data_IF_373396198871
#
_entry.id   IF_373396198871
#
_cell.length_a   1.000
_cell.length_b   1.000
_cell.length_c   1.000
_cell.angle_alpha   90.00
_cell.angle_beta   90.00
_cell.angle_gamma   90.00
#
_symmetry.space_group_name_H-M   'P 1'
#
loop_
_entity.id
_entity.type
_entity.pdbx_description
1 polymer ?
#
# COMPACT_ATOMS: atom_id res chain seq x y z
N UNK A 1 6.79 -19.04 -11.50
CA UNK A 1 6.26 -17.99 -11.39
C UNK A 1 6.60 -17.50 -10.60
N UNK A 2 7.18 -16.28 -10.29
CA UNK A 2 7.56 -15.24 -9.55
C UNK A 2 6.17 -15.79 -7.89
N UNK A 3 6.76 -15.42 -6.23
CA UNK A 3 6.08 -15.46 -5.65
C UNK A 3 5.30 -14.59 -5.12
N UNK A 4 6.04 -13.46 -5.29
CA UNK A 4 6.26 -11.72 -5.16
C UNK A 4 6.30 -10.78 -5.93
N UNK A 5 4.73 -9.79 -6.37
CA UNK A 5 4.58 -8.73 -7.20
C UNK A 5 4.57 -7.43 -6.26
N UNK A 6 5.65 -6.63 -6.90
CA UNK A 6 5.77 -5.71 -6.09
C UNK A 6 4.71 -4.62 -7.10
N UNK A 7 3.69 -3.88 -6.75
CA UNK A 7 2.48 -3.04 -7.25
C UNK A 7 3.17 -1.76 -6.61
N UNK A 8 3.57 -1.03 -7.93
CA UNK A 8 3.29 1.09 -7.82
C UNK A 8 2.49 1.48 -8.23
N UNK A 9 1.98 2.29 -7.93
CA UNK A 9 0.64 3.45 -8.43
C UNK A 9 1.37 4.56 -8.67
N UNK A 10 2.11 4.87 -9.82
CA UNK A 10 2.20 6.16 -10.39
C UNK A 10 1.67 7.48 -10.46
N UNK A 11 2.15 8.73 -10.60
CA UNK A 11 1.32 9.83 -11.30
C UNK A 11 2.62 11.00 -10.99
N UNK A 12 3.34 10.81 -11.96
CA UNK A 12 4.68 12.13 -12.11
C UNK A 12 5.77 12.04 -11.34
N UNK A 13 6.20 10.61 -10.89
CA UNK A 13 6.62 10.23 -9.80
C UNK A 13 8.63 9.88 -10.13
N UNK A 14 8.73 11.12 -11.40
CA UNK A 14 9.95 11.28 -12.22
C UNK A 14 11.31 11.54 -11.14
N UNK A 15 11.08 12.02 -9.82
CA UNK A 15 12.26 12.38 -9.12
C UNK A 15 12.49 11.07 -7.93
N UNK A 16 11.53 10.62 -7.93
CA UNK A 16 11.74 9.63 -6.84
C UNK A 16 11.95 7.72 -7.38
N UNK A 17 10.99 7.14 -8.43
CA UNK A 17 10.94 6.07 -8.92
C UNK A 17 11.99 5.27 -8.99
N UNK A 18 13.23 6.29 -10.03
CA UNK A 18 14.67 5.31 -9.43
C UNK A 18 15.08 4.83 -8.48
N UNK A 19 15.14 5.92 -7.24
CA UNK A 19 15.57 5.58 -6.08
C UNK A 19 14.94 4.82 -5.01
N UNK A 20 13.24 4.45 -5.38
CA UNK A 20 12.85 3.05 -4.79
C UNK A 20 13.30 1.93 -5.53
N UNK A 21 13.09 2.37 -7.03
CA UNK A 21 14.01 0.76 -7.39
C UNK A 21 15.24 0.38 -7.32
N UNK A 22 15.92 1.43 -7.06
CA UNK A 22 17.52 1.31 -6.45
C UNK A 22 17.51 0.28 -5.20
N UNK A 23 16.33 0.95 -3.98
CA UNK A 23 16.18 0.25 -2.80
C UNK A 23 15.94 -1.20 -2.94
N UNK A 24 15.01 -1.61 -4.27
CA UNK A 24 14.56 -2.95 -4.11
C UNK A 24 16.29 -3.45 -4.82
N UNK A 25 16.75 -3.23 -5.51
CA UNK A 25 17.88 -3.56 -5.99
C UNK A 25 19.16 -4.10 -4.73
N UNK A 26 19.40 -2.81 -3.82
CA UNK A 26 20.25 -3.15 -2.88
C UNK A 26 19.80 -4.09 -1.45
N UNK A 27 18.40 -3.79 -1.22
CA UNK A 27 17.95 -4.22 0.21
C UNK A 27 16.51 -5.65 0.18
N UNK A 28 16.18 -6.04 -1.45
CA UNK A 28 15.44 -7.04 -1.70
C UNK A 28 16.18 -8.32 -1.72
N UNK A 29 15.69 -9.65 -1.28
CA UNK A 29 16.22 -10.63 -1.32
C UNK A 29 15.47 -11.61 -2.31
N UNK A 30 14.38 -11.99 -2.05
CA UNK A 30 13.36 -12.23 -2.18
C UNK A 30 13.39 -12.39 -3.99
N UNK A 31 13.13 -13.27 -5.28
CA UNK A 31 12.78 -12.82 -6.47
C UNK A 31 11.38 -12.15 -6.14
N UNK A 32 11.07 -11.21 -7.30
CA UNK A 32 9.89 -9.77 -7.25
C UNK A 32 9.80 -9.97 -9.02
N UNK A 33 9.04 -9.58 -8.58
CA UNK A 33 8.72 -8.80 -10.48
C UNK A 33 7.88 -7.43 -9.96
N UNK A 34 7.87 -5.74 -10.75
CA UNK A 34 7.70 -4.57 -10.35
C UNK A 34 6.61 -4.47 -11.49
N UNK A 35 5.50 -3.73 -10.88
CA UNK A 35 4.20 -3.46 -11.80
C UNK A 35 4.16 -2.05 -11.50
N UNK A 36 4.54 -1.70 -12.67
CA UNK A 36 4.32 0.17 -11.89
C UNK A 36 3.18 0.36 -12.87
N UNK A 37 2.21 1.15 -12.37
CA UNK A 37 0.50 1.29 -12.97
C UNK A 37 0.32 2.83 -12.85
N UNK A 38 0.12 3.60 -14.09
CA UNK A 38 0.27 4.52 -14.31
C UNK A 38 -0.93 5.14 -15.14
N UNK A 39 -1.99 5.95 -14.95
CA UNK A 39 -3.37 6.68 -15.79
C UNK A 39 -2.84 7.11 -16.91
N UNK A 40 -1.73 7.92 -17.30
CA UNK A 40 -1.47 8.24 -18.54
C UNK A 40 -0.05 7.98 -19.20
N UNK A 41 0.05 7.61 -20.46
CA UNK A 41 1.24 7.42 -21.08
C UNK A 41 2.03 9.07 -20.92
N UNK A 42 1.63 10.39 -21.16
CA UNK A 42 2.59 11.73 -20.52
C UNK A 42 3.26 11.31 -19.15
N UNK A 43 2.86 10.36 -18.38
CA UNK A 43 3.30 10.49 -16.96
C UNK A 43 4.76 10.53 -17.03
N UNK A 44 5.80 11.17 -16.67
CA UNK A 44 6.87 11.50 -16.21
C UNK A 44 7.53 10.42 -15.92
N UNK A 45 7.06 9.13 -15.16
CA UNK A 45 7.62 8.73 -14.48
C UNK A 45 8.03 7.46 -15.78
N UNK A 46 7.49 7.06 -16.80
CA UNK A 46 7.60 6.12 -17.61
C UNK A 46 8.83 6.64 -18.44
N UNK A 47 9.70 7.68 -18.71
CA UNK A 47 10.65 7.81 -19.46
C UNK A 47 11.89 7.51 -18.29
N UNK A 48 11.75 7.77 -17.16
CA UNK A 48 13.06 7.50 -16.17
C UNK A 48 13.02 5.44 -15.92
N UNK A 49 11.75 4.96 -15.96
CA UNK A 49 11.32 3.43 -15.97
C UNK A 49 12.67 2.93 -17.10
N UNK A 50 12.22 3.46 -18.42
CA UNK A 50 12.53 2.99 -19.73
C UNK A 50 14.23 3.33 -19.99
N UNK A 51 14.78 4.31 -18.82
CA UNK A 51 16.09 4.73 -18.93
C UNK A 51 16.78 4.16 -18.04
N UNK A 52 16.38 3.31 -16.74
CA UNK A 52 16.92 2.99 -15.76
C UNK A 52 17.55 1.66 -15.96
N UNK A 53 18.74 1.52 -16.00
CA UNK A 53 20.32 0.73 -16.16
C UNK A 53 19.72 -0.30 -15.47
N UNK A 54 19.45 -0.67 -14.49
CA UNK A 54 19.33 -1.86 -13.56
C UNK A 54 17.74 -2.86 -14.17
N UNK A 55 17.19 -2.20 -15.10
CA UNK A 55 15.58 -3.19 -15.38
C UNK A 55 16.17 -4.36 -15.69
N UNK A 56 17.11 -4.82 -15.85
CA UNK A 56 17.73 -6.26 -16.23
C UNK A 56 17.85 -7.39 -15.14
N UNK A 57 18.27 -6.86 -14.42
CA UNK A 57 17.87 -7.27 -12.83
C UNK A 57 16.61 -7.94 -12.27
N UNK A 58 15.78 -7.24 -12.08
CA UNK A 58 14.42 -7.79 -11.82
C UNK A 58 13.45 -7.73 -13.12
N UNK A 59 12.70 -8.17 -13.15
CA UNK A 59 11.38 -7.43 -13.91
C UNK A 59 10.93 -6.41 -13.89
N UNK A 60 10.76 -5.36 -15.19
CA UNK A 60 9.92 -4.26 -14.77
C UNK A 60 8.77 -4.24 -15.65
N UNK A 61 6.98 -4.41 -15.34
CA UNK A 61 6.29 -4.20 -16.61
C UNK A 61 5.39 -2.35 -15.55
N UNK A 62 5.44 -1.86 -17.15
CA UNK A 62 5.03 -0.85 -17.06
C UNK A 62 3.14 -1.45 -17.62
N UNK A 63 2.33 -0.86 -16.63
CA UNK A 63 0.64 -1.55 -17.04
C UNK A 63 -0.12 -0.09 -16.99
N UNK A 64 -0.90 -0.22 -18.14
CA UNK A 64 -1.65 1.31 -18.23
C UNK A 64 -2.99 1.07 -17.16
N UNK A 65 -3.50 1.90 -15.79
CA UNK A 65 -4.66 1.79 -15.65
C UNK A 65 -5.42 2.20 -16.28
N UNK A 66 -7.22 0.81 -15.92
CA UNK A 66 -7.94 1.07 -16.96
C UNK A 66 -8.84 1.56 -16.25
N UNK A 67 -8.76 2.16 -14.66
CA UNK A 67 -10.20 2.39 -13.84
C UNK A 67 -9.58 4.10 -13.42
N UNK A 68 -8.52 4.30 -13.24
CA UNK A 68 -8.20 6.06 -13.23
C UNK A 68 -7.92 6.10 -11.26
N UNK A 69 -6.81 6.51 -11.26
CA UNK A 69 -6.40 7.09 -9.56
C UNK A 69 -6.03 5.83 -8.73
N UNK A 70 -5.66 6.01 -7.74
CA UNK A 70 -5.08 4.86 -6.76
C UNK A 70 -5.43 3.85 -6.73
N UNK A 71 -6.79 3.73 -6.53
CA UNK A 71 -8.12 2.66 -5.96
C UNK A 71 -7.37 1.89 -7.48
N UNK A 72 -7.95 2.87 -8.79
CA UNK A 72 -7.93 1.91 -9.96
C UNK A 72 -6.60 1.54 -10.30
N UNK A 73 -5.44 1.87 -10.15
CA UNK A 73 -3.81 1.88 -10.68
C UNK A 73 -3.99 -0.15 -9.91
N UNK A 74 -4.33 -0.10 -8.60
CA UNK A 74 -3.90 -1.25 -7.59
C UNK A 74 -4.95 -2.39 -8.19
N UNK A 75 -6.35 -1.95 -8.67
CA UNK A 75 -7.27 -2.80 -9.01
C UNK A 75 -7.16 -3.58 -10.37
N UNK A 76 -6.07 -2.79 -11.03
CA UNK A 76 -5.77 -3.05 -12.67
C UNK A 76 -4.62 -3.77 -12.26
N UNK A 77 -3.43 -3.77 -11.59
CA UNK A 77 -2.39 -4.59 -11.05
C UNK A 77 -2.58 -5.77 -10.46
N UNK A 78 -4.00 -6.23 -9.88
CA UNK A 78 -4.50 -7.26 -8.61
C UNK A 78 -5.24 -8.01 -9.61
N UNK A 79 -5.79 -7.71 -10.89
CA UNK A 79 -6.79 -8.32 -12.17
C UNK A 79 -5.64 -9.22 -13.19
N UNK A 80 -4.34 -8.19 -13.53
CA UNK A 80 -3.56 -8.53 -14.11
C UNK A 80 -2.12 -9.51 -13.95
N UNK A 81 -2.47 -9.70 -12.38
CA UNK A 81 -1.25 -10.10 -11.54
C UNK A 81 -1.64 -11.98 -11.70
N UNK A 82 -0.82 -12.73 -12.04
CA UNK A 82 -0.81 -14.34 -10.90
C UNK A 82 0.10 -14.38 -10.13
N UNK A 83 1.01 -13.49 -9.20
CA UNK A 83 1.29 -14.00 -8.34
C UNK A 83 0.84 -14.26 -7.02
N UNK A 84 1.65 -15.15 -6.24
CA UNK A 84 1.05 -15.54 -5.06
C UNK A 84 0.86 -14.50 -3.85
N UNK A 85 1.73 -13.70 -3.79
CA UNK A 85 1.81 -12.15 -3.05
C UNK A 85 1.81 -11.12 -3.61
N UNK A 86 1.08 -10.27 -3.50
CA UNK A 86 1.00 -8.76 -4.13
C UNK A 86 1.51 -7.40 -2.94
N UNK A 87 2.43 -6.90 -2.81
CA UNK A 87 2.29 -5.72 -2.69
C UNK A 87 2.58 -4.49 -3.00
N UNK A 88 1.61 -3.49 -2.52
CA UNK A 88 1.20 -2.11 -2.89
C UNK A 88 2.34 -1.34 -1.90
N UNK A 89 3.22 -0.56 -2.82
CA UNK A 89 4.26 -0.03 -2.11
C UNK A 89 4.21 1.62 -2.89
N UNK A 90 4.50 2.13 -2.40
CA UNK A 90 4.78 3.92 -2.39
C UNK A 90 5.92 4.57 -3.34
N UNK A 91 5.30 4.71 -4.45
CA UNK A 91 6.75 5.39 -5.19
C UNK A 91 7.54 6.67 -4.95
N UNK A 92 7.40 7.00 -3.42
CA UNK A 92 8.22 7.78 -3.18
C UNK A 92 8.76 7.06 -1.79
N UNK A 93 8.34 5.95 -1.42
CA UNK A 93 9.19 5.27 -0.14
C UNK A 93 10.34 4.35 -0.99
N UNK A 94 11.69 4.90 -0.06
CA UNK A 94 12.91 3.96 -0.49
C UNK A 94 13.75 3.70 0.62
N UNK A 95 12.79 3.92 1.83
CA UNK A 95 13.47 3.86 3.44
C UNK A 95 13.15 2.30 3.99
N UNK A 96 12.05 2.02 3.22
CA UNK A 96 11.40 1.25 4.02
C UNK A 96 11.30 -0.70 3.16
N UNK A 97 12.60 -0.85 1.96
CA UNK A 97 12.85 -1.60 1.11
C UNK A 97 13.36 -3.05 1.90
N UNK A 98 13.88 -2.68 2.87
CA UNK A 98 14.67 -3.69 4.31
C UNK A 98 13.62 -4.62 4.45
N UNK A 99 12.28 -4.08 4.60
CA UNK A 99 10.75 -4.47 5.39
C UNK A 99 10.44 -5.31 4.22
N UNK A 100 11.07 -5.29 2.68
CA UNK A 100 10.18 -6.29 1.96
C UNK A 100 10.60 -7.71 2.12
N UNK A 101 11.13 -8.39 2.60
CA UNK A 101 11.59 -9.77 2.99
C UNK A 101 10.73 -10.17 3.92
N UNK A 102 10.68 -9.15 5.27
CA UNK A 102 10.56 -9.66 6.33
C UNK A 102 8.62 -9.76 6.11
N UNK A 103 8.54 -8.75 5.43
CA UNK A 103 6.67 -8.74 5.06
C UNK A 103 6.04 -9.85 4.32
N UNK A 104 7.25 -10.59 3.07
CA UNK A 104 6.78 -11.75 2.32
C UNK A 104 7.17 -12.79 3.22
N UNK A 105 8.18 -13.54 4.44
CA UNK A 105 8.11 -14.41 5.07
C UNK A 105 6.97 -14.21 6.09
N UNK A 106 6.25 -13.18 6.73
CA UNK A 106 5.01 -13.14 7.61
C UNK A 106 3.76 -13.95 6.60
N UNK A 107 3.51 -13.40 5.39
CA UNK A 107 2.59 -14.10 4.50
C UNK A 107 2.96 -15.79 4.10
N UNK A 108 3.97 -16.19 3.97
CA UNK A 108 4.15 -16.80 3.79
C UNK A 108 4.13 -17.68 5.09
N UNK A 109 4.22 -17.51 5.88
CA UNK A 109 3.59 -18.30 7.31
C UNK A 109 2.49 -18.46 7.95
N UNK A 110 1.29 -17.50 6.99
CA UNK A 110 0.11 -17.94 6.88
C UNK A 110 -0.80 -16.33 7.54
N UNK A 111 -0.40 -15.30 7.31
CA UNK A 111 -0.77 -14.14 7.23
C UNK A 111 -1.32 -14.06 5.97
N UNK A 112 -2.21 -13.24 5.81
CA UNK A 112 -3.00 -12.78 4.95
C UNK A 112 -3.26 -11.54 4.26
N UNK A 113 -2.72 -10.51 5.62
CA UNK A 113 -2.21 -9.23 5.27
C UNK A 113 -1.38 -9.07 6.14
N UNK A 114 -0.49 -8.20 5.37
CA UNK A 114 0.37 -7.95 6.55
C UNK A 114 0.50 -6.23 6.72
N UNK A 115 0.03 -5.21 7.83
CA UNK A 115 0.67 -3.66 7.45
C UNK A 115 1.55 -3.36 8.10
N UNK A 116 2.44 -2.32 7.28
CA UNK A 116 3.53 -1.76 7.29
C UNK A 116 2.28 -0.39 8.29
N UNK A 117 3.48 -0.26 9.60
CA UNK A 117 2.85 0.57 10.96
C UNK A 117 3.52 1.94 11.16
N UNK A 118 3.48 2.92 11.02
CA UNK A 118 3.88 3.69 11.68
C UNK A 118 3.50 4.47 13.17
N UNK A 119 2.63 3.43 13.90
CA UNK A 119 2.21 3.63 15.26
C UNK A 119 2.33 2.49 16.05
N UNK A 120 2.77 1.61 15.55
CA UNK A 120 2.95 0.79 17.06
C UNK A 120 4.06 0.97 17.27
N UNK A 121 4.76 -0.37 17.94
CA UNK A 121 5.88 0.24 19.05
C UNK A 121 7.20 -0.09 17.69
N UNK A 122 7.92 1.14 17.44
CA UNK A 122 9.05 0.83 16.80
C UNK A 122 8.73 1.74 15.57
N UNK A 123 7.47 1.71 15.10
CA UNK A 123 6.98 2.71 14.40
C UNK A 123 7.07 4.07 14.13
N UNK A 124 7.53 5.08 13.18
CA UNK A 124 7.73 6.25 13.30
C UNK A 124 7.42 6.99 11.69
N UNK A 125 6.68 8.31 12.32
CA UNK A 125 6.76 9.21 11.25
C UNK A 125 7.16 10.46 11.32
N UNK A 126 7.72 11.05 10.44
CA UNK A 126 9.05 12.23 10.31
C UNK A 126 8.34 13.33 9.30
N UNK A 127 8.56 14.62 9.99
CA UNK A 127 7.97 15.53 9.19
C UNK A 127 6.55 15.65 8.80
N UNK A 128 6.09 15.16 9.39
CA UNK A 128 4.41 15.12 9.20
C UNK A 128 3.65 16.49 9.33
N UNK A 129 3.06 17.68 8.30
CA UNK A 129 2.37 18.59 8.97
C UNK A 129 1.56 18.31 10.25
N UNK A 130 2.02 19.04 11.35
CA UNK A 130 0.37 18.99 12.12
C UNK A 130 -0.88 18.53 12.28
N UNK A 131 -1.46 18.87 11.51
CA UNK A 131 -3.19 18.87 11.34
C UNK A 131 -2.81 17.44 10.53
N UNK A 132 -2.24 17.26 9.60
CA UNK A 132 -2.35 15.85 8.91
C UNK A 132 -1.97 14.60 9.77
N UNK A 133 -0.84 15.31 10.49
CA UNK A 133 -0.65 14.17 12.06
C UNK A 133 -1.76 13.67 13.13
N UNK A 134 -1.93 14.81 13.48
CA UNK A 134 -2.82 14.73 14.32
C UNK A 134 -4.53 13.59 13.73
N UNK A 135 -4.84 14.47 12.62
CA UNK A 135 -5.43 13.38 12.23
C UNK A 135 -5.63 12.02 11.75
N UNK A 136 -4.66 11.75 11.35
CA UNK A 136 -4.11 10.57 11.10
C UNK A 136 -4.02 9.60 12.16
N UNK A 137 -3.06 10.27 12.80
CA UNK A 137 -3.23 9.82 14.52
C UNK A 137 -4.47 9.55 15.07
N UNK A 138 -5.26 10.12 15.23
CA UNK A 138 -7.15 10.01 15.53
C UNK A 138 -7.74 9.36 14.81
N UNK A 139 -7.31 9.00 13.33
CA UNK A 139 -8.18 8.10 12.73
C UNK A 139 -7.91 6.60 13.11
N UNK A 140 -6.75 6.58 13.33
CA UNK A 140 -5.82 5.14 13.79
C UNK A 140 -5.94 4.65 14.97
N UNK A 141 -6.04 5.85 15.98
CA UNK A 141 -6.41 5.33 17.10
C UNK A 141 -7.87 5.05 17.40
N UNK A 142 -9.18 5.54 16.73
CA UNK A 142 -10.25 4.95 16.21
C UNK A 142 -10.05 3.60 15.98
N UNK A 143 -9.75 3.47 15.04
CA UNK A 143 -9.84 1.76 14.01
C UNK A 143 -9.01 1.01 15.02
N UNK A 144 -8.22 1.07 15.67
CA UNK A 144 -7.62 0.16 16.29
C UNK A 144 -7.82 0.05 18.03
N UNK A 145 -8.52 0.94 18.73
CA UNK A 145 -8.72 1.15 20.20
C UNK A 145 -10.35 0.83 20.17
N UNK A 146 -11.14 1.06 19.50
CA UNK A 146 -12.53 1.58 19.29
C UNK A 146 -13.10 0.45 18.46
N UNK A 147 -12.84 0.34 17.07
CA UNK A 147 -13.10 -0.42 16.26
C UNK A 147 -12.20 -2.15 16.13
N UNK A 148 -11.46 -1.97 17.30
CA UNK A 148 -10.54 -3.14 17.19
C UNK A 148 -10.02 -3.94 15.85
N UNK A 149 -9.50 -2.91 14.99
CA UNK A 149 -8.66 -3.86 14.20
C UNK A 149 -7.33 -3.75 14.39
N UNK A 150 -6.87 -5.26 13.79
CA UNK A 150 -5.60 -5.64 14.75
C UNK A 150 -4.14 -4.94 13.84
N UNK A 151 -4.34 -3.93 13.76
CA UNK A 151 -3.31 -2.76 13.25
C UNK A 151 -3.19 -1.41 13.83
N UNK A 152 -2.22 -0.88 14.20
CA UNK A 152 -1.95 0.31 14.61
C UNK A 152 -1.80 1.61 13.31
N UNK A 153 -1.77 1.03 12.45
CA UNK A 153 -2.28 1.84 11.30
C UNK A 153 -3.05 0.87 10.21
N UNK A 154 -4.29 1.20 10.06
CA UNK A 154 -5.29 0.73 9.07
C UNK A 154 -5.14 2.09 7.85
N UNK A 155 -4.32 3.19 7.63
CA UNK A 155 -4.61 4.40 7.07
C UNK A 155 -3.45 4.14 5.74
N UNK A 156 -2.17 3.43 6.16
CA UNK A 156 -1.20 3.13 5.00
C UNK A 156 -1.58 2.80 4.46
N UNK A 157 -1.15 3.17 3.06
CA UNK A 157 -1.09 2.22 1.70
C UNK A 157 0.00 0.94 1.30
N UNK A 158 0.93 1.28 2.14
CA UNK A 158 1.88 0.41 2.16
C UNK A 158 1.59 -0.75 2.32
N UNK A 159 1.51 -1.98 1.85
CA UNK A 159 0.60 -3.06 2.26
C UNK A 159 0.58 -4.44 1.65
N UNK A 160 1.08 -5.39 2.02
CA UNK A 160 1.20 -6.53 1.50
C UNK A 160 -0.39 -7.94 1.58
N UNK A 161 -0.40 -9.16 0.47
CA UNK A 161 -1.88 -9.63 0.92
C UNK A 161 -1.17 -10.41 0.17
N UNK A 162 -1.83 -11.75 0.92
CA UNK A 162 -1.62 -12.88 0.01
C UNK A 162 -2.97 -12.91 -1.11
N UNK A 163 -2.79 -13.90 -2.40
CA UNK A 163 -3.74 -14.04 -3.36
C UNK A 163 -4.71 -14.34 -2.45
N UNK A 164 -5.12 -15.26 -1.78
CA UNK A 164 -6.42 -15.72 -1.33
C UNK A 164 -6.90 -13.89 -1.06
N UNK A 165 -6.65 -13.23 -0.13
CA UNK A 165 -7.55 -11.86 -0.26
C UNK A 165 -7.99 -11.41 -1.40
N UNK A 166 -7.57 -11.13 -2.32
CA UNK A 166 -7.39 -10.28 -3.86
C UNK A 166 -8.93 -10.87 -4.33
N UNK A 167 -8.54 -12.79 -4.33
CA UNK A 167 -9.54 -13.67 -5.13
C UNK A 167 -11.03 -13.48 -4.26
N UNK A 168 -10.77 -13.29 -2.70
CA UNK A 168 -12.18 -13.41 -2.09
C UNK A 168 -12.87 -11.89 -1.79
N UNK A 169 -11.97 -11.30 -1.57
CA UNK A 169 -12.24 -9.74 -1.19
C UNK A 169 -12.26 -8.48 -2.73
N UNK A 170 -13.21 -8.38 -3.13
CA UNK A 170 -12.98 -6.86 -3.81
C UNK A 170 -13.31 -5.83 -3.17
N UNK A 171 -12.67 -4.52 -3.68
CA UNK A 171 -13.02 -3.09 -3.19
C UNK A 171 -13.50 -2.20 -3.81
N UNK A 172 -13.94 -1.36 -3.59
CA UNK A 172 -14.89 -0.28 -4.83
C UNK A 172 -13.59 0.82 -4.87
N UNK A 173 -14.58 1.22 -6.08
CA UNK A 173 -12.90 2.59 -6.88
C UNK A 173 -14.05 3.53 -5.93
N UNK A 174 -13.09 4.26 -5.06
CA UNK A 174 -13.54 5.50 -4.29
C UNK A 174 -12.44 6.44 -4.15
N UNK A 175 -12.71 8.04 -4.51
CA UNK A 175 -11.57 9.20 -4.20
C UNK A 175 -10.63 8.58 -3.49
N UNK A 176 -9.47 8.64 -3.47
CA UNK A 176 -8.51 8.88 -2.52
C UNK A 176 -7.92 7.38 -2.75
N UNK A 177 -6.88 7.17 -1.31
CA UNK A 177 -6.18 5.65 -1.11
C UNK A 177 -6.75 4.59 -0.24
N UNK A 178 -8.47 4.17 -0.18
CA UNK A 178 -8.93 3.85 0.36
C UNK A 178 -8.72 1.89 0.07
N UNK A 179 -8.37 1.34 -1.06
CA UNK A 179 -8.22 0.31 -1.47
C UNK A 179 -7.62 -0.55 -0.09
N UNK A 180 -6.63 -0.24 0.74
CA UNK A 180 -5.51 -0.79 1.70
C UNK A 180 -6.98 -0.77 3.09
N UNK A 181 -7.53 0.20 3.35
CA UNK A 181 -8.59 0.10 4.66
C UNK A 181 -9.80 -0.71 4.28
N UNK A 182 -10.25 -0.87 2.75
CA UNK A 182 -11.33 -1.60 2.74
C UNK A 182 -10.86 -3.24 2.83
N UNK A 183 -9.93 -3.24 2.09
CA UNK A 183 -9.73 -4.59 1.86
C UNK A 183 -9.02 -5.34 3.92
N UNK A 184 -8.63 -4.71 4.42
CA UNK A 184 -8.41 -4.70 5.85
C UNK A 184 -9.50 -4.48 6.67
N UNK A 185 -11.11 -4.28 6.29
CA UNK A 185 -12.02 -3.78 7.47
C UNK A 185 -12.44 -5.33 6.76
N UNK A 186 -12.78 -5.43 5.39
CA UNK A 186 -13.06 -6.70 4.97
C UNK A 186 -12.57 -8.06 5.13
N UNK A 187 -11.33 -8.22 5.21
CA UNK A 187 -10.71 -9.42 5.90
C UNK A 187 -10.94 -9.72 7.46
N UNK A 188 -11.12 -8.42 7.96
CA UNK A 188 -10.93 -8.53 9.57
C UNK A 188 -12.39 -9.31 10.11
N UNK A 189 -13.23 -8.51 9.39
CA UNK A 189 -15.02 -8.94 9.54
C UNK A 189 -14.87 -10.15 8.83
N UNK A 190 -14.39 -10.95 8.21
CA UNK A 190 -13.71 -12.65 7.21
C UNK A 190 -12.89 -13.33 8.49
N UNK A 191 -12.31 -13.01 9.48
CA UNK A 191 -11.42 -13.64 10.24
C UNK A 191 -10.17 -13.91 9.60
N UNK A 192 -9.94 -13.23 8.53
CA UNK A 192 -8.43 -13.55 8.05
C UNK A 192 -7.42 -13.31 8.89
N UNK A 193 -6.18 -14.18 8.79
CA UNK A 193 -4.99 -13.70 10.14
C UNK A 193 -4.63 -12.20 9.37
N UNK A 194 -4.74 -11.30 10.30
CA UNK A 194 -3.87 -10.22 10.03
C UNK A 194 -2.87 -9.83 11.15
N UNK A 195 -1.35 -9.03 10.73
CA UNK A 195 -0.70 -8.62 11.26
C UNK A 195 0.14 -7.22 10.59
N UNK A 196 0.83 -7.01 11.58
CA UNK A 196 1.49 -5.69 11.39
C UNK A 196 3.06 -5.86 12.03
N UNK A 197 3.98 -4.98 11.03
CA UNK A 197 5.10 -4.83 11.41
C UNK A 197 5.49 -3.12 11.34
N UNK A 198 6.63 -2.51 12.23
CA UNK A 198 6.90 -0.92 12.60
C UNK A 198 7.67 -0.97 10.67
N UNK A 199 7.38 0.24 10.61
CA UNK A 199 7.90 1.05 9.73
C UNK A 199 8.15 2.93 9.79
N UNK A 200 9.37 3.02 9.28
CA UNK A 200 9.81 4.65 9.23
C UNK A 200 9.27 5.20 7.84
N UNK A 201 8.58 6.63 8.08
CA UNK A 201 7.93 6.82 7.00
C UNK A 201 8.44 8.66 7.31
N UNK A 202 8.85 9.10 5.93
CA UNK A 202 9.25 10.31 5.88
C UNK A 202 8.34 11.34 5.46
N UNK A 203 8.03 12.45 5.62
CA UNK A 203 7.00 13.33 4.65
C UNK A 203 7.91 14.14 3.22
N UNK A 204 7.18 13.54 2.24
CA UNK A 204 7.80 14.10 0.58
C UNK A 204 8.44 15.32 1.06
N UNK A 205 9.89 15.21 0.98
CA UNK A 205 10.58 16.22 0.63
C UNK A 205 10.45 16.58 -0.91
N UNK A 206 10.49 15.71 -1.87
CA UNK A 206 10.82 16.40 -2.80
C UNK A 206 9.46 15.76 -3.84
N UNK A 207 9.17 17.11 -4.78
CA UNK A 207 7.40 17.43 -5.58
C UNK A 207 6.27 17.41 -4.50
N UNK A 208 5.31 17.70 -4.72
CA UNK A 208 4.03 18.07 -4.31
C UNK A 208 3.69 17.12 -3.51
N UNK A 209 3.02 17.16 -2.42
CA UNK A 209 1.95 16.13 -1.65
C UNK A 209 0.59 16.51 -2.72
N UNK A 210 -0.39 14.92 -3.19
CA UNK A 210 -1.32 15.12 -3.72
C UNK A 210 -1.89 14.54 -2.50
N UNK A 211 -2.04 14.88 -1.61
CA UNK A 211 -2.96 14.79 -0.37
C UNK A 211 -3.96 16.19 -0.03
N UNK A 212 -4.95 15.86 -0.31
CA UNK A 212 -6.11 16.11 -0.53
C UNK A 212 -7.49 15.99 0.62
N UNK A 213 -7.00 16.54 1.69
CA UNK A 213 -7.92 16.28 3.30
C UNK A 213 -9.51 15.83 2.89
N UNK A 214 -9.88 17.03 2.58
CA UNK A 214 -11.51 17.35 2.11
C UNK A 214 -12.22 16.12 1.60
N UNK A 215 -10.96 16.01 0.45
CA UNK A 215 -11.75 14.88 -0.89
C UNK A 215 -11.91 13.36 0.04
N UNK A 216 -10.91 12.94 0.83
CA UNK A 216 -10.57 11.87 1.03
C UNK A 216 -11.21 11.39 2.34
N UNK A 217 -11.77 12.38 3.50
CA UNK A 217 -12.51 12.35 4.34
C UNK A 217 -13.72 11.71 4.41
N UNK A 218 -14.31 12.01 3.26
CA UNK A 218 -15.64 11.35 3.35
C UNK A 218 -15.35 9.84 2.46
N UNK A 219 -14.78 9.23 1.78
CA UNK A 219 -14.71 7.80 1.76
C UNK A 219 -14.43 6.98 3.12
N UNK A 220 -13.22 7.98 3.46
CA UNK A 220 -12.65 7.24 5.06
C UNK A 220 -14.06 6.59 6.28
N UNK A 221 -15.31 7.71 6.23
CA UNK A 221 -16.17 7.86 7.38
C UNK A 221 -17.41 7.03 6.78
N UNK A 222 -17.33 6.47 5.27
CA UNK A 222 -17.65 5.12 4.89
C UNK A 222 -17.39 4.19 5.58
N UNK A 223 -15.91 3.61 5.43
CA UNK A 223 -15.51 2.38 6.00
C UNK A 223 -15.38 2.57 7.48
N UNK A 224 -15.35 3.69 8.17
CA UNK A 224 -15.71 3.84 9.69
C UNK A 224 -17.02 3.43 10.38
N UNK A 225 -17.93 3.40 9.29
CA UNK A 225 -19.67 3.00 9.76
C UNK A 225 -19.19 1.27 9.47
N UNK A 226 -19.05 1.16 8.43
CA UNK A 226 -18.74 -0.13 8.03
C UNK A 226 -17.85 -0.93 8.61
N UNK A 227 -16.82 -0.37 9.39
CA UNK A 227 -16.20 -1.16 11.03
C UNK A 227 -17.17 -1.41 11.91
N UNK A 228 -17.56 -0.20 12.45
CA UNK A 228 -18.38 -0.60 13.27
C UNK A 228 -19.49 -1.57 13.40
N UNK A 229 -20.35 -1.68 12.19
CA UNK A 229 -21.00 -3.36 12.31
C UNK A 229 -20.51 -4.22 12.22
N UNK A 230 -19.11 -4.17 12.26
CA UNK A 230 -18.16 -5.35 12.36
C UNK A 230 -18.03 -5.97 13.83
N UNK A 231 -17.85 -4.48 14.62
CA UNK A 231 -17.75 -4.50 16.07
C UNK A 231 -19.00 -5.96 16.89
N UNK A 232 -19.74 -5.16 16.21
CA UNK A 232 -21.60 -5.82 16.47
C UNK A 232 -22.10 -7.08 16.08
N UNK A 233 -21.20 -7.11 14.66
CA UNK A 233 -21.56 -8.56 13.97
C UNK A 233 -20.43 -10.15 14.52
N UNK A 234 -19.81 -9.73 15.17
CA UNK A 234 -18.54 -11.02 16.30
C UNK A 234 -19.36 -11.10 17.24
N UNK A 235 -20.49 -10.77 17.73
CA UNK A 235 -21.30 -11.55 18.82
C UNK A 235 -22.26 -12.38 18.04
#
# INVERSE_FOLDING_TARGET
MESLEIIIPVKNENKNITRVLDSFFYEVKTKFTVTVCFDDYKDTTIPEIKKYDRRQQFKIKLLKNKYYGINGAVKTAFENSSAKILLVYPADDFFNADKIDQLNELVLSGYEIVCPSRFMKGGVMHGCPFLKSILTRSANFIFYHILRLPTHDATNCFRIFSRKIIKNIDFELQKGPTFGLQLLVKAHRKKYNITEIPVIWYERVIGKSNFKIIEWVLPYIKWIFYAINTVFSRN
#
